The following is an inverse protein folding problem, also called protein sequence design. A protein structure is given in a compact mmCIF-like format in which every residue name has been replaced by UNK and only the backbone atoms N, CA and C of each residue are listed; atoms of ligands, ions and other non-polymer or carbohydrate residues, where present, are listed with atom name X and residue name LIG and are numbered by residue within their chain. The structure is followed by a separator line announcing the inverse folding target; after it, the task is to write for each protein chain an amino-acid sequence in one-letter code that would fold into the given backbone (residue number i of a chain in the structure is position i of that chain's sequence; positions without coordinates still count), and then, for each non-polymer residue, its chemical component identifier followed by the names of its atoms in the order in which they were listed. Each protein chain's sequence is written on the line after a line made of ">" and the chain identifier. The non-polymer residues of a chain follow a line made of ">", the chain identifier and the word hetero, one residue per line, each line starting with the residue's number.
data_IF_168677268038
#
_entry.id   IF_168677268038
#
_cell.length_a   1.000
_cell.length_b   1.000
_cell.length_c   1.000
_cell.angle_alpha   90.00
_cell.angle_beta   90.00
_cell.angle_gamma   90.00
#
_symmetry.space_group_name_H-M   'P 1'
#
loop_
_entity.id
_entity.type
_entity.pdbx_description
1 polymer ?
#
# COMPACT_ATOMS: atom_id res chain seq x y z
N UNK A 1 -20.13 5.33 -11.27
CA UNK A 1 -18.69 5.25 -11.79
C UNK A 1 -18.13 3.87 -11.52
N UNK A 2 -17.79 3.07 -12.74
CA UNK A 2 -17.27 1.83 -12.34
C UNK A 2 -15.73 1.83 -11.98
N UNK A 3 -15.28 2.77 -12.20
CA UNK A 3 -13.85 3.03 -11.70
C UNK A 3 -13.28 2.90 -9.94
N UNK A 4 -13.95 4.06 -9.92
CA UNK A 4 -14.37 3.88 -7.80
C UNK A 4 -14.74 2.84 -7.16
N UNK A 5 -15.61 2.08 -7.78
CA UNK A 5 -16.17 1.04 -7.29
C UNK A 5 -15.08 -0.12 -7.34
N UNK A 6 -14.61 0.04 -8.19
CA UNK A 6 -13.27 -1.15 -8.72
C UNK A 6 -11.92 -0.88 -7.99
N UNK A 7 -11.72 0.39 -7.79
CA UNK A 7 -10.21 0.64 -7.27
C UNK A 7 -10.95 0.03 -5.79
N UNK A 8 -12.28 0.91 -4.71
CA UNK A 8 -12.22 0.34 -3.55
C UNK A 8 -11.97 -1.43 -3.40
N UNK A 9 -12.17 -2.46 -4.31
CA UNK A 9 -12.30 -3.82 -4.19
C UNK A 9 -10.97 -4.48 -4.54
N UNK A 10 -10.28 -3.17 -5.43
CA UNK A 10 -8.90 -4.13 -5.85
C UNK A 10 -8.09 -3.49 -4.47
N UNK A 11 -8.18 -2.66 -3.75
CA UNK A 11 -7.11 -2.01 -2.77
C UNK A 11 -7.52 -3.55 -1.42
N UNK A 12 -9.22 -3.42 -1.34
CA UNK A 12 -9.09 -4.23 -0.21
C UNK A 12 -8.60 -5.89 -0.43
N UNK A 13 -8.73 -6.21 -1.86
CA UNK A 13 -8.67 -7.35 -2.18
C UNK A 13 -6.56 -7.50 -2.22
N UNK A 14 -5.52 -6.03 -2.96
CA UNK A 14 -4.68 -5.79 -2.12
C UNK A 14 -3.89 -6.29 -0.69
N UNK A 15 -4.96 -5.34 -0.09
CA UNK A 15 -4.16 -5.70 1.54
C UNK A 15 -4.95 -6.76 1.94
N UNK A 16 -5.75 -7.58 1.48
CA UNK A 16 -5.90 -9.12 2.18
C UNK A 16 -4.54 -10.10 1.82
N UNK A 17 -4.59 -9.62 0.12
CA UNK A 17 -2.78 -10.63 -0.28
C UNK A 17 -1.68 -10.16 0.54
N UNK A 18 -1.50 -9.04 0.78
CA UNK A 18 -0.65 -8.11 1.80
C UNK A 18 -0.17 -8.91 3.11
N UNK A 19 -1.87 -9.02 3.67
CA UNK A 19 -1.89 -9.72 5.05
C UNK A 19 -1.73 -11.02 5.23
N UNK A 20 -2.25 -11.52 4.57
CA UNK A 20 -1.73 -12.94 3.94
C UNK A 20 -0.59 -13.22 3.81
N UNK A 21 0.40 -12.51 3.24
CA UNK A 21 1.53 -12.89 2.70
C UNK A 21 2.76 -12.14 3.98
N UNK A 22 1.67 -11.84 4.80
CA UNK A 22 2.95 -11.07 5.73
C UNK A 22 2.88 -12.03 6.95
N UNK A 23 1.35 -12.54 6.99
CA UNK A 23 1.10 -13.03 8.44
C UNK A 23 1.77 -15.00 8.31
N UNK A 24 2.03 -15.66 6.94
CA UNK A 24 2.23 -16.29 7.03
C UNK A 24 3.81 -16.86 6.39
N UNK A 25 4.77 -14.90 5.65
CA UNK A 25 5.79 -15.37 5.72
C UNK A 25 5.69 -15.80 3.93
N UNK A 26 4.99 -15.87 3.24
CA UNK A 26 4.82 -16.37 1.92
C UNK A 26 5.99 -15.99 0.75
N UNK A 27 6.74 -15.01 0.99
CA UNK A 27 7.85 -14.20 0.14
C UNK A 27 8.82 -14.93 1.32
N UNK A 28 8.99 -15.34 2.39
CA UNK A 28 10.24 -15.61 2.66
C UNK A 28 10.29 -17.29 2.42
N UNK A 29 9.39 -18.20 2.70
CA UNK A 29 9.00 -19.18 3.24
C UNK A 29 8.20 -20.05 1.84
N UNK A 30 7.85 -19.63 1.26
CA UNK A 30 6.90 -20.61 -0.04
C UNK A 30 7.64 -20.34 -1.42
N UNK A 31 7.63 -18.67 -1.68
CA UNK A 31 7.90 -18.10 -3.35
C UNK A 31 8.93 -17.15 -2.47
N UNK A 32 9.57 -17.56 -4.18
CA UNK A 32 10.96 -16.24 -3.61
C UNK A 32 10.57 -15.05 -3.36
N UNK A 33 11.04 -14.26 -2.81
CA UNK A 33 11.22 -12.87 -3.15
C UNK A 33 11.05 -12.01 -3.98
N UNK A 34 11.80 -12.41 -4.96
CA UNK A 34 12.46 -12.42 -6.55
C UNK A 34 11.24 -12.24 -7.65
N UNK A 35 10.17 -13.05 -7.15
CA UNK A 35 8.94 -13.35 -7.60
C UNK A 35 7.94 -12.18 -7.14
N UNK A 36 7.47 -11.95 -5.62
CA UNK A 36 6.47 -11.86 -5.19
C UNK A 36 6.69 -9.89 -5.37
N UNK A 37 7.75 -9.54 -4.97
CA UNK A 37 8.15 -8.33 -4.89
C UNK A 37 7.62 -7.24 -6.19
N UNK A 38 8.11 -8.19 -7.28
CA UNK A 38 8.13 -7.35 -8.58
C UNK A 38 6.01 -7.18 -8.82
N UNK A 39 5.77 -8.33 -8.06
CA UNK A 39 4.32 -8.53 -8.81
C UNK A 39 3.47 -7.50 -7.89
N UNK A 40 3.98 -7.07 -6.65
CA UNK A 40 3.39 -6.28 -5.84
C UNK A 40 3.43 -4.73 -6.34
N UNK A 41 4.29 -4.44 -6.97
CA UNK A 41 4.93 -3.19 -7.75
C UNK A 41 4.50 -3.18 -9.12
N UNK A 42 4.00 -3.46 -9.58
CA UNK A 42 3.33 -3.82 -10.73
C UNK A 42 1.89 -3.86 -10.42
N UNK A 43 1.36 -4.38 -9.37
CA UNK A 43 0.10 -4.15 -9.17
C UNK A 43 -0.07 -2.55 -8.64
N UNK A 44 0.65 -2.69 -7.87
CA UNK A 44 0.39 -0.83 -7.08
C UNK A 44 0.52 0.24 -8.38
N UNK A 45 1.59 0.06 -9.33
CA UNK A 45 1.77 0.85 -10.73
C UNK A 45 0.22 0.59 -11.47
N UNK A 46 -0.36 -0.26 -11.82
CA UNK A 46 -1.74 -0.87 -12.06
C UNK A 46 -2.60 0.03 -12.07
N UNK A 47 -2.74 0.26 -10.46
CA UNK A 47 -3.80 0.62 -10.01
C UNK A 47 -3.34 2.16 -10.20
N UNK A 48 -2.31 2.71 -10.17
CA UNK A 48 -2.04 4.13 -10.68
C UNK A 48 -2.08 4.71 -11.45
N UNK A 49 -1.75 4.02 -12.67
CA UNK A 49 -1.96 4.41 -14.16
C UNK A 49 -3.44 3.97 -14.75
N UNK A 50 -4.36 3.44 -13.87
CA UNK A 50 -5.64 2.79 -13.87
C UNK A 50 -6.48 3.63 -13.95
N UNK A 51 -6.43 4.02 -12.45
CA UNK A 51 -7.58 4.75 -11.70
C UNK A 51 -6.42 6.21 -10.81
N UNK A 52 -5.31 6.84 -11.63
CA UNK A 52 -4.78 7.75 -11.37
C UNK A 52 -5.68 9.53 -10.73
N UNK A 53 -6.68 9.31 -11.92
CA UNK A 53 -8.06 10.46 -11.95
C UNK A 53 -8.83 10.72 -10.51
N UNK A 54 -8.75 8.90 -10.44
CA UNK A 54 -9.46 9.12 -8.97
C UNK A 54 -9.18 8.74 -7.70
N UNK A 55 -7.53 8.81 -7.65
CA UNK A 55 -6.46 8.20 -6.59
C UNK A 55 -6.50 10.31 -6.31
N UNK A 56 -5.94 10.80 -7.05
CA UNK A 56 -5.46 11.96 -6.84
C UNK A 56 -6.62 13.20 -6.50
N UNK A 57 -7.76 12.80 -6.45
CA UNK A 57 -8.98 13.13 -6.74
C UNK A 57 -9.28 13.10 -4.62
N UNK A 58 -8.87 12.11 -4.83
CA UNK A 58 -9.22 11.18 -3.18
C UNK A 58 -8.04 11.88 -2.32
N UNK A 59 -6.78 11.53 -2.21
CA UNK A 59 -5.89 11.74 -1.98
C UNK A 59 -4.63 11.31 -2.39
N UNK A 60 -3.71 11.68 -3.22
CA UNK A 60 -2.73 11.56 -4.14
C UNK A 60 -1.43 11.55 -3.28
N UNK A 61 -1.60 12.46 -2.40
CA UNK A 61 -0.28 12.21 -1.57
C UNK A 61 -0.14 11.08 -0.84
N UNK A 62 -1.49 10.77 -0.21
CA UNK A 62 -1.45 9.50 1.19
C UNK A 62 -1.37 8.31 0.07
N UNK A 63 -2.03 8.65 -0.90
CA UNK A 63 -1.20 7.00 -1.61
C UNK A 63 0.12 7.09 -2.29
N UNK A 64 0.73 8.06 -2.64
CA UNK A 64 2.15 8.32 -2.76
C UNK A 64 3.25 7.85 -1.28
N UNK A 65 2.31 8.13 0.07
CA UNK A 65 3.02 8.17 1.10
C UNK A 65 3.23 6.49 1.38
N UNK A 66 2.12 6.65 1.14
CA UNK A 66 1.83 4.55 1.51
C UNK A 66 3.07 3.60 0.49
N UNK A 67 2.57 3.96 -1.02
CA UNK A 67 3.24 3.59 -1.61
C UNK A 67 5.30 3.77 -2.00
N UNK A 68 5.18 5.02 -1.47
CA UNK A 68 7.11 5.26 -0.91
C UNK A 68 7.14 4.45 0.05
N UNK A 69 6.71 3.88 1.35
CA UNK A 69 6.54 3.70 2.64
C UNK A 69 7.40 1.80 2.21
N UNK A 70 5.80 1.56 1.62
CA UNK A 70 6.33 -0.03 1.16
C UNK A 70 7.51 -0.51 0.03
N UNK A 71 8.25 1.03 -0.77
CA UNK A 71 9.01 0.28 -1.55
C UNK A 71 9.77 0.18 -0.37
N UNK A 72 10.35 1.70 0.64
CA UNK A 72 11.17 2.07 1.54
C UNK A 72 11.44 0.75 2.33
N UNK A 73 10.18 0.16 2.71
CA UNK A 73 10.93 -1.11 3.89
C UNK A 73 10.51 -2.46 2.83
N UNK A 74 10.40 -2.93 1.86
CA UNK A 74 11.07 -3.63 0.58
C UNK A 74 12.65 -3.34 0.47
N UNK A 75 12.89 -2.25 0.31
CA UNK A 75 14.34 -1.99 -0.22
C UNK A 75 15.29 -1.95 1.17
N UNK A 76 14.91 -1.86 2.35
CA UNK A 76 15.58 -1.93 3.11
C UNK A 76 15.87 -3.34 4.12
N UNK A 77 14.79 -4.52 3.73
CA UNK A 77 15.19 -5.82 3.37
C UNK A 77 15.70 -6.34 2.81
N UNK A 78 15.46 -5.94 1.70
CA UNK A 78 16.56 -6.34 0.05
C UNK A 78 18.17 -6.01 0.56
N UNK A 79 18.42 -4.77 1.51
CA UNK A 79 19.68 -4.44 1.22
C UNK A 79 20.35 -4.99 2.27
N UNK A 80 19.28 -5.67 3.30
CA UNK A 80 20.42 -5.62 5.04
C UNK A 80 21.23 -6.53 5.04
N UNK A 81 21.55 -7.67 4.41
CA UNK A 81 22.80 -8.16 4.12
C UNK A 81 24.02 -7.47 3.91
N UNK A 82 23.77 -6.07 2.73
CA UNK A 82 24.94 -5.49 2.73
C UNK A 82 25.21 -4.45 3.30
N UNK A 83 24.11 -4.13 4.30
CA UNK A 83 24.58 -2.94 5.52
C UNK A 83 25.41 -3.19 6.53
N UNK A 84 26.45 -2.48 6.95
CA UNK A 84 27.29 -2.45 7.94
C UNK A 84 26.50 -2.06 9.26
N UNK A 85 25.47 -2.42 9.51
CA UNK A 85 24.29 -1.75 10.86
C UNK A 85 24.44 -3.15 11.82
N UNK A 86 23.70 -3.51 12.43
CA UNK A 86 23.25 -4.95 13.53
C UNK A 86 21.97 -5.03 12.88
N UNK A 87 21.23 -6.27 12.68
CA UNK A 87 20.01 -6.66 12.07
C UNK A 87 19.09 -6.28 12.98
N UNK A 88 18.95 -5.85 14.24
CA UNK A 88 17.98 -5.23 14.92
C UNK A 88 17.54 -3.96 14.72
N UNK A 89 18.77 -2.97 14.34
CA UNK A 89 18.70 -1.87 13.71
C UNK A 89 17.71 -1.38 12.11
N UNK A 90 18.62 -2.56 11.42
CA UNK A 90 18.02 -2.57 9.77
C UNK A 90 16.46 -3.35 10.18
N UNK A 91 15.73 -4.23 10.80
CA UNK A 91 14.98 -4.54 11.10
C UNK A 91 13.60 -3.57 12.29
N UNK A 92 14.04 -2.93 12.81
CA UNK A 92 13.49 -1.36 13.18
C UNK A 92 13.02 -0.18 12.30
N UNK A 93 14.02 -0.38 10.92
CA UNK A 93 13.58 0.10 10.11
C UNK A 93 12.83 -0.07 8.87
N UNK A 94 13.15 -1.51 8.91
CA UNK A 94 12.06 -2.26 7.55
C UNK A 94 10.39 -2.40 8.26
N UNK A 95 10.48 -2.69 9.72
CA UNK A 95 9.14 -3.03 11.01
C UNK A 95 8.68 -1.68 10.87
N UNK A 96 9.23 -0.90 10.53
CA UNK A 96 8.92 1.01 11.30
C UNK A 96 8.27 1.54 9.86
N UNK A 97 9.03 1.21 8.56
CA UNK A 97 8.08 1.66 7.34
C UNK A 97 7.03 0.74 7.47
N UNK A 98 7.25 -0.64 6.95
CA UNK A 98 6.04 -1.24 7.03
C UNK A 98 4.38 -0.86 7.36
N UNK A 99 4.99 -0.78 9.33
CA UNK A 99 3.65 -0.04 10.44
C UNK A 99 3.48 1.67 9.58
N UNK A 100 4.26 2.44 9.00
CA UNK A 100 4.12 3.52 8.69
C UNK A 100 3.26 3.30 7.46
N UNK A 101 3.91 2.71 6.27
CA UNK A 101 3.04 2.22 4.98
C UNK A 101 1.65 1.95 5.50
N UNK A 102 1.52 0.96 6.38
CA UNK A 102 -0.50 0.22 6.84
C UNK A 102 -1.14 1.71 7.32
N UNK A 103 -0.32 2.16 8.09
CA UNK A 103 -0.97 3.63 8.37
C UNK A 103 -1.54 4.34 7.40
N UNK A 104 -0.74 5.19 6.32
CA UNK A 104 -0.90 5.34 5.61
C UNK A 104 -1.35 5.12 4.26
N UNK A 105 -1.66 3.71 4.19
CA UNK A 105 -2.66 2.84 3.32
C UNK A 105 -4.11 3.20 3.79
N UNK A 106 -4.12 2.34 5.08
CA UNK A 106 -5.46 2.52 6.03
C UNK A 106 -6.01 3.64 5.69
N UNK A 107 -5.14 4.96 6.31
CA UNK A 107 -5.65 6.24 5.52
C UNK A 107 -6.53 7.04 4.32
N UNK A 108 -5.51 6.16 3.53
CA UNK A 108 -6.12 6.59 1.93
C UNK A 108 -7.06 5.61 2.01
N UNK A 109 -7.27 4.35 2.33
CA UNK A 109 -8.16 3.44 2.46
C UNK A 109 -9.84 4.14 2.78
N UNK A 110 -9.23 4.57 3.49
CA UNK A 110 -10.66 5.18 4.57
C UNK A 110 -11.67 6.97 3.94
N UNK A 111 -10.51 7.56 3.27
CA UNK A 111 -10.72 8.69 2.66
C UNK A 111 -11.86 8.42 0.83
N UNK A 112 -11.09 6.94 0.79
CA UNK A 112 -11.66 6.40 -0.72
C UNK A 112 -12.68 6.05 -0.19
N UNK A 113 -13.16 5.10 1.31
CA UNK A 113 -14.36 4.69 1.24
C UNK A 113 -15.67 5.67 1.49
N UNK A 114 -14.75 7.04 2.01
CA UNK A 114 -15.79 8.02 2.58
C UNK A 114 -16.09 8.76 1.47
N UNK A 115 -15.01 8.74 0.12
CA UNK A 115 -15.28 9.59 -1.11
C UNK A 115 -16.69 9.97 -1.09
N UNK A 116 -17.53 11.32 -1.60
CA UNK A 116 -18.24 11.87 -1.89
C UNK A 116 -19.40 11.27 -1.06
N UNK A 117 -19.47 10.80 -0.07
CA UNK A 117 -20.39 10.92 1.10
C UNK A 117 -20.25 12.45 1.25
N UNK A 118 -19.18 13.31 1.32
CA UNK A 118 -18.93 14.88 1.67
C UNK A 118 -19.85 15.48 0.68
N UNK A 119 -20.52 15.21 -0.31
CA UNK A 119 -21.61 15.94 -1.46
C UNK A 119 -22.94 15.55 -1.07
N UNK A 120 -23.49 15.64 -0.35
CA UNK A 120 -24.74 15.49 0.33
C UNK A 120 -24.93 16.93 0.27
N UNK A 121 -25.64 17.66 -0.20
CA UNK A 121 -26.25 19.34 -0.32
C UNK A 121 -27.09 19.39 0.46
N UNK A 122 -26.48 20.58 1.85
CA UNK A 122 -26.88 20.87 2.72
C UNK A 122 -28.04 21.86 2.24
N UNK A 123 -28.93 21.16 1.97
CA UNK A 123 -30.09 21.91 1.05
C UNK A 123 -31.57 21.06 1.39
N UNK A 124 -32.36 21.10 2.73
CA UNK A 124 -33.36 20.96 3.11
C UNK A 124 -34.01 22.53 3.91
N UNK A 125 -34.11 23.48 2.88
CA UNK A 125 -34.65 24.40 3.13
C UNK A 125 -36.24 24.33 2.29
#
# INVERSE_FOLDING_TARGET
>A
MPDHRNLVKLAGHFSLVLAVDDFFLIHDRYIAEGIIIPLYAIFVIYLLVRHRGTILSVDGFAFFLAGGLLFMSVLVDAVQELMPVSYGLSQTFEEGFKFMDGAAWLYFCTRMAAYRLQVAPDHAD
#
